data_IF_289311122381
#
_entry.id   IF_289311122381
#
_cell.length_a   1.000
_cell.length_b   1.000
_cell.length_c   1.000
_cell.angle_alpha   90.00
_cell.angle_beta   90.00
_cell.angle_gamma   90.00
#
_symmetry.space_group_name_H-M   'P 1'
#
loop_
_entity.id
_entity.type
_entity.pdbx_description
1 polymer ?
#
# COMPACT_ATOMS: atom_id res chain seq x y z
N UNK A 1 21.00 16.31 -21.76
CA UNK A 1 19.39 16.02 -22.26
C UNK A 1 18.61 14.51 -21.85
N UNK A 2 19.43 13.48 -21.82
CA UNK A 2 19.27 12.16 -21.24
C UNK A 2 19.96 12.37 -19.82
N UNK A 3 20.71 13.05 -19.47
CA UNK A 3 20.94 12.43 -18.07
C UNK A 3 19.52 13.48 -17.18
N UNK A 4 19.31 14.50 -17.85
CA UNK A 4 18.26 14.99 -16.80
C UNK A 4 16.97 14.32 -16.98
N UNK A 5 16.72 13.69 -18.12
CA UNK A 5 15.61 12.67 -18.49
C UNK A 5 15.66 11.54 -17.35
N UNK A 6 17.21 11.11 -17.26
CA UNK A 6 17.35 10.12 -16.40
C UNK A 6 17.22 10.46 -14.88
N UNK A 7 17.04 11.48 -14.52
CA UNK A 7 17.17 12.22 -13.30
C UNK A 7 15.70 12.16 -13.00
N UNK A 8 15.01 12.76 -13.85
CA UNK A 8 13.72 12.84 -13.98
C UNK A 8 12.67 11.48 -13.58
N UNK A 9 13.43 10.39 -14.13
CA UNK A 9 12.59 9.16 -14.30
C UNK A 9 12.91 8.55 -12.59
N UNK A 10 14.27 9.18 -12.47
CA UNK A 10 14.76 8.45 -10.98
C UNK A 10 13.59 9.24 -10.27
N UNK A 11 13.86 10.18 -10.11
CA UNK A 11 12.71 10.40 -9.26
C UNK A 11 11.20 10.30 -9.26
N UNK A 12 10.90 9.30 -10.29
CA UNK A 12 9.89 9.31 -10.11
C UNK A 12 9.28 7.17 -10.30
N UNK A 13 10.85 7.20 -9.55
CA UNK A 13 10.61 5.16 -10.09
C UNK A 13 9.85 4.33 -9.00
N UNK A 14 9.21 3.93 -9.23
CA UNK A 14 8.69 3.01 -8.40
C UNK A 14 9.14 2.74 -6.67
N UNK A 15 8.67 2.93 -5.70
CA UNK A 15 9.07 2.51 -4.90
C UNK A 15 9.13 0.76 -4.70
N UNK A 16 10.30 0.46 -3.92
CA UNK A 16 10.79 -1.23 -3.53
C UNK A 16 9.51 -1.69 -2.72
N UNK A 17 9.01 -2.71 -2.33
CA UNK A 17 7.80 -3.36 -2.40
C UNK A 17 8.45 -4.18 -1.07
N UNK A 18 7.90 -4.02 -0.23
CA UNK A 18 8.15 -5.08 1.23
C UNK A 18 6.78 -5.88 1.66
N UNK A 19 6.30 -6.91 2.69
CA UNK A 19 5.59 -7.08 3.10
C UNK A 19 5.83 -8.11 4.54
N UNK A 20 4.77 -7.93 5.20
CA UNK A 20 4.95 -8.34 6.32
C UNK A 20 4.54 -9.82 6.56
N UNK A 21 4.72 -10.43 7.20
CA UNK A 21 4.29 -12.21 7.49
C UNK A 21 2.38 -12.19 7.68
N UNK A 22 2.19 -11.08 8.26
CA UNK A 22 0.62 -11.10 8.85
C UNK A 22 0.26 -10.68 7.51
N UNK A 23 1.10 -9.79 6.53
CA UNK A 23 0.13 -9.33 4.97
C UNK A 23 0.08 -10.58 4.14
N UNK A 24 1.06 -11.65 4.21
CA UNK A 24 1.27 -12.65 3.40
C UNK A 24 0.40 -13.47 3.94
N UNK A 25 0.19 -14.03 5.00
CA UNK A 25 -1.47 -14.32 5.48
C UNK A 25 -2.44 -14.22 4.80
N UNK A 26 -2.62 -12.72 5.14
CA UNK A 26 -3.99 -12.27 4.89
C UNK A 26 -4.32 -12.12 3.65
N UNK A 27 -3.61 -12.36 2.91
CA UNK A 27 -3.56 -11.89 1.36
C UNK A 27 -4.25 -13.51 1.17
N UNK A 28 -3.38 -14.72 1.36
CA UNK A 28 -3.55 -16.08 1.09
C UNK A 28 -5.18 -15.91 1.73
N UNK A 29 -5.31 -16.16 2.49
CA UNK A 29 -6.46 -16.04 3.05
C UNK A 29 -7.80 -15.86 2.25
N UNK A 30 -7.63 -14.39 2.22
CA UNK A 30 -8.93 -13.71 1.52
C UNK A 30 -8.47 -14.08 -0.10
N UNK A 31 -7.42 -14.40 -0.87
CA UNK A 31 -7.54 -14.65 -2.21
C UNK A 31 -7.96 -16.22 -2.00
N UNK A 32 -8.20 -17.27 -1.57
CA UNK A 32 -8.67 -18.25 -1.55
C UNK A 32 -10.19 -18.16 -1.35
N UNK A 33 -10.26 -17.62 -0.38
CA UNK A 33 -11.98 -17.20 -0.09
C UNK A 33 -12.53 -16.53 -1.55
N UNK A 34 -12.06 -15.96 -1.75
CA UNK A 34 -12.67 -15.54 -2.87
C UNK A 34 -14.01 -14.55 -3.12
N UNK A 35 -13.87 -14.05 -1.90
CA UNK A 35 -15.17 -13.00 -1.59
C UNK A 35 -14.65 -11.55 -1.81
N UNK A 36 -12.86 -11.87 -1.79
CA UNK A 36 -13.15 -10.18 -2.05
C UNK A 36 -12.70 -9.79 -3.15
N UNK A 37 -12.48 -8.36 -3.60
CA UNK A 37 -12.02 -8.39 -5.46
C UNK A 37 -10.33 -7.39 -4.57
N UNK A 38 -10.02 -8.69 -5.08
CA UNK A 38 -8.76 -8.55 -4.68
C UNK A 38 -7.70 -7.90 -5.75
N UNK A 39 -8.25 -7.94 -6.93
CA UNK A 39 -7.83 -6.69 -8.07
C UNK A 39 -8.01 -5.40 -7.80
N UNK A 40 -9.02 -4.83 -6.64
CA UNK A 40 -9.05 -4.02 -6.39
C UNK A 40 -7.90 -3.87 -5.40
N UNK A 41 -7.45 -4.77 -4.73
CA UNK A 41 -6.35 -4.62 -3.84
C UNK A 41 -5.08 -4.23 -3.89
N UNK A 42 -4.70 -5.05 -5.28
CA UNK A 42 -3.28 -4.77 -6.71
C UNK A 42 -3.61 -3.30 -6.86
N UNK A 43 -4.91 -3.08 -7.58
CA UNK A 43 -4.40 -1.46 -8.00
C UNK A 43 -4.49 -0.51 -6.96
N UNK A 44 -4.92 -0.71 -5.27
CA UNK A 44 -4.27 0.50 -4.62
C UNK A 44 -3.22 0.19 -4.75
N UNK A 45 -2.51 -1.23 -4.43
CA UNK A 45 -1.26 -1.38 -4.15
C UNK A 45 -0.45 -0.43 -5.38
N UNK A 46 -0.63 -0.67 -6.42
CA UNK A 46 -0.17 -0.52 -7.52
C UNK A 46 0.10 1.77 -7.50
N UNK A 47 -0.83 1.93 -6.77
CA UNK A 47 -0.36 3.26 -6.60
C UNK A 47 0.35 3.67 -5.99
N UNK A 48 0.30 2.77 -5.14
CA UNK A 48 1.42 3.61 -4.00
C UNK A 48 2.80 2.98 -4.25
N UNK A 49 3.08 1.73 -4.61
CA UNK A 49 4.07 1.99 -5.23
C UNK A 49 5.20 2.57 -6.43
N UNK A 50 3.91 2.79 -7.36
CA UNK A 50 4.20 3.91 -8.36
C UNK A 50 4.69 5.40 -7.72
N UNK A 51 4.26 5.77 -6.76
CA UNK A 51 4.35 7.41 -5.99
C UNK A 51 3.12 8.23 -6.71
N UNK A 52 2.02 7.45 -7.27
CA UNK A 52 1.05 8.11 -7.67
C UNK A 52 -0.31 8.78 -6.09
N UNK A 53 -0.90 9.64 -6.51
CA UNK A 53 -1.47 10.15 -5.79
C UNK A 53 -2.39 9.11 -5.31
N UNK A 54 -3.28 8.95 -4.08
CA UNK A 54 -4.27 8.36 -3.39
C UNK A 54 -5.05 9.12 -3.83
N UNK A 55 -6.86 8.54 -4.56
CA UNK A 55 -7.96 9.03 -4.89
C UNK A 55 -8.34 9.19 -3.14
N UNK A 56 -9.13 9.77 -3.07
CA UNK A 56 -9.89 10.84 -1.99
C UNK A 56 -10.67 9.38 -1.77
N UNK A 57 -10.82 9.00 -2.58
CA UNK A 57 -12.18 7.74 -2.15
C UNK A 57 -11.84 6.66 -1.29
N UNK A 58 -10.60 6.31 -1.33
CA UNK A 58 -9.49 5.32 -0.55
C UNK A 58 -9.59 5.31 1.00
N UNK A 59 -9.96 7.17 1.42
CA UNK A 59 -9.79 7.17 2.71
C UNK A 59 -8.49 7.13 3.47
N UNK A 60 -7.40 7.41 2.80
CA UNK A 60 -6.12 7.31 3.06
C UNK A 60 -5.63 8.22 4.57
N UNK A 61 -5.63 7.56 5.52
CA UNK A 61 -4.97 7.97 7.01
C UNK A 61 -4.43 7.49 7.75
N UNK A 62 -3.70 8.42 8.31
CA UNK A 62 -2.84 7.81 9.65
C UNK A 62 -3.96 7.15 11.02
N UNK A 63 -2.84 5.72 11.29
CA UNK A 63 -3.18 5.24 12.12
C UNK A 63 -2.79 5.70 13.10
N UNK A 64 -3.58 6.04 14.38
CA UNK A 64 -3.57 5.92 15.83
C UNK A 64 -3.25 5.11 16.54
N UNK A 65 -2.07 5.27 17.38
CA UNK A 65 -1.38 4.56 18.75
C UNK A 65 -0.15 3.81 18.50
N UNK A 66 0.56 3.93 19.42
CA UNK A 66 2.09 3.82 19.27
C UNK A 66 2.23 2.55 18.69
N UNK A 67 2.01 1.82 18.62
CA UNK A 67 2.17 0.03 18.13
C UNK A 67 1.90 0.23 16.61
N UNK A 68 1.11 1.08 16.24
CA UNK A 68 0.94 1.70 14.45
C UNK A 68 2.02 2.83 13.89
N UNK A 69 2.60 3.13 14.58
CA UNK A 69 3.51 4.31 14.62
C UNK A 69 3.90 4.37 12.74
N UNK A 70 3.92 5.37 12.54
CA UNK A 70 3.85 5.54 11.03
C UNK A 70 3.16 5.08 10.05
N UNK A 71 2.20 4.00 10.27
CA UNK A 71 1.31 3.09 9.73
C UNK A 71 0.23 4.19 9.06
N UNK A 72 -0.26 3.68 7.90
CA UNK A 72 -1.27 4.13 7.29
C UNK A 72 -2.34 3.31 7.12
N UNK A 73 -3.33 3.71 6.93
CA UNK A 73 -4.85 2.55 6.61
C UNK A 73 -5.69 3.39 5.22
N UNK A 74 -5.99 2.73 4.37
CA UNK A 74 -6.81 2.83 3.39
C UNK A 74 -7.80 1.77 3.09
N UNK A 75 -9.36 2.41 2.56
CA UNK A 75 -9.95 1.33 2.36
C UNK A 75 -10.00 0.54 1.02
N UNK A 76 -9.99 0.03 0.60
CA UNK A 76 -9.53 -0.74 -0.62
C UNK A 76 -11.44 -0.78 -1.28
N UNK A 77 -12.58 -1.11 -0.46
CA UNK A 77 -14.18 -1.28 -0.36
C UNK A 77 -14.67 -1.14 0.49
N UNK A 78 -15.47 -0.76 0.95
CA UNK A 78 -16.25 -1.14 1.91
C UNK A 78 -15.63 -1.08 3.42
N UNK A 79 -15.54 -2.34 4.13
CA UNK A 79 -14.81 -2.73 5.02
C UNK A 79 -13.42 -2.98 5.09
N UNK A 80 -13.37 -3.51 3.63
CA UNK A 80 -11.77 -3.80 3.27
C UNK A 80 -10.38 -3.06 3.28
N UNK A 81 -9.91 -3.14 4.18
CA UNK A 81 -8.90 -2.40 4.32
C UNK A 81 -7.52 -2.98 4.56
N UNK A 82 -6.26 -2.12 3.78
CA UNK A 82 -5.13 -1.91 3.89
C UNK A 82 -4.25 -1.27 4.65
N UNK A 83 -3.16 -1.58 4.90
CA UNK A 83 -2.10 -1.14 6.20
C UNK A 83 -0.98 -1.15 5.63
N UNK A 84 -0.36 -0.07 5.45
CA UNK A 84 0.57 0.05 4.92
C UNK A 84 1.69 1.15 5.83
N UNK A 85 3.02 0.81 5.42
CA UNK A 85 4.09 2.29 5.94
C UNK A 85 5.03 3.00 4.81
N UNK A 86 5.08 3.85 4.88
CA UNK A 86 5.89 4.56 3.35
C UNK A 86 7.62 4.96 4.00
N UNK A 87 8.33 4.58 3.78
CA UNK A 87 9.68 5.13 4.02
C UNK A 87 10.73 6.14 2.84
N UNK A 88 10.31 7.62 2.99
CA UNK A 88 10.77 7.84 2.10
C UNK A 88 12.39 7.95 1.92
N UNK A 89 12.69 7.80 2.70
CA UNK A 89 14.57 7.51 2.99
C UNK A 89 14.66 6.57 2.21
N UNK A 90 14.30 5.23 2.18
CA UNK A 90 14.31 3.90 1.66
C UNK A 90 13.49 4.11 0.07
N UNK A 91 12.61 4.54 -0.19
CA UNK A 91 12.16 4.53 -0.98
C UNK A 91 11.43 3.07 -0.92
N UNK A 92 10.88 2.88 -0.05
CA UNK A 92 10.05 1.85 0.27
C UNK A 92 8.59 1.81 0.63
N UNK A 93 7.44 0.88 0.36
CA UNK A 93 6.24 0.68 0.45
C UNK A 93 6.42 -0.66 1.12
N UNK A 94 5.77 -0.31 2.80
CA UNK A 94 5.71 -1.67 3.51
C UNK A 94 4.39 -2.39 3.59
N UNK A 95 3.57 -3.41 3.07
CA UNK A 95 2.76 -3.79 2.73
C UNK A 95 2.29 -4.55 4.67
N UNK A 96 1.45 -4.08 5.56
CA UNK A 96 1.45 -4.57 6.99
C UNK A 96 0.71 -5.50 6.79
N UNK A 97 -0.89 -4.98 6.52
CA UNK A 97 -1.84 -6.04 6.87
C UNK A 97 -3.25 -5.95 6.02
N UNK A 98 -4.03 -7.07 5.31
CA UNK A 98 -5.08 -6.78 4.30
C UNK A 98 -6.22 -7.13 5.94
N UNK A 99 -7.14 -6.22 5.37
CA UNK A 99 -8.48 -7.37 5.74
C UNK A 99 -9.47 -6.57 6.45
N UNK A 100 -10.64 -6.79 7.42
CA UNK A 100 -11.59 -6.30 7.84
C UNK A 100 -11.54 -5.24 8.66
N UNK A 101 -12.29 -4.98 9.00
CA UNK A 101 -12.61 -3.66 10.82
C UNK A 101 -12.97 -4.71 11.32
N UNK A 102 -12.45 -4.74 12.39
CA UNK A 102 -13.05 -5.67 13.82
C UNK A 102 -13.95 -4.90 14.49
#
# INVERSE_FOLDING_TARGET
MVSREASSKRAKCPRKVDYTSSFSKSWERYYKAGRRDMNAAITVMELLFSRKQIPAEYVDHELEGSEWDGARELHIGGDFLLVYRISDKDSLVTFVDIGTHR
#
